data_IF_525171780028
#
_entry.id   IF_525171780028
#
_cell.length_a   1.000
_cell.length_b   1.000
_cell.length_c   1.000
_cell.angle_alpha   90.00
_cell.angle_beta   90.00
_cell.angle_gamma   90.00
#
_symmetry.space_group_name_H-M   'P 1'
#
loop_
_entity.id
_entity.type
_entity.pdbx_description
1 polymer ?
#
# COMPACT_ATOMS: atom_id res chain seq x y z
N UNK A 1 17.23 15.40 30.22
CA UNK A 1 17.48 15.06 29.18
C UNK A 1 16.54 15.01 28.44
N UNK A 2 16.51 16.46 27.21
CA UNK A 2 16.36 16.80 25.97
C UNK A 2 15.56 15.95 25.37
N UNK A 3 13.96 15.94 24.37
CA UNK A 3 13.73 15.28 23.58
C UNK A 3 13.99 15.80 22.11
N UNK A 4 14.83 14.37 21.50
CA UNK A 4 14.81 14.85 20.06
C UNK A 4 13.57 14.89 19.75
N UNK A 5 13.12 15.61 19.46
CA UNK A 5 11.65 15.66 18.22
C UNK A 5 12.55 16.40 17.39
N UNK A 6 13.04 15.02 16.80
CA UNK A 6 13.41 15.48 15.28
C UNK A 6 11.64 15.65 14.29
N UNK A 7 11.48 16.96 14.19
CA UNK A 7 10.51 17.12 13.19
C UNK A 7 11.40 17.41 12.15
N UNK A 8 10.96 16.42 11.20
CA UNK A 8 11.49 16.26 9.92
C UNK A 8 11.56 17.41 8.59
N UNK A 9 12.52 18.37 8.91
CA UNK A 9 12.18 19.54 8.10
C UNK A 9 12.14 19.12 6.52
N UNK A 10 11.17 19.32 5.90
CA UNK A 10 11.07 20.10 5.05
C UNK A 10 11.98 19.17 3.84
N UNK A 11 11.58 17.88 3.21
CA UNK A 11 11.42 18.01 1.62
C UNK A 11 9.86 18.40 0.92
N UNK A 12 10.33 19.43 0.22
CA UNK A 12 9.24 19.98 -0.60
C UNK A 12 7.70 18.82 -0.78
N UNK A 13 6.88 19.10 0.04
CA UNK A 13 5.48 17.72 0.50
C UNK A 13 4.90 18.24 -1.02
N UNK A 14 5.00 17.30 -2.32
CA UNK A 14 4.50 17.08 -3.55
C UNK A 14 3.86 15.82 -2.90
N UNK A 15 2.59 16.01 -3.99
CA UNK A 15 1.37 15.13 -3.51
C UNK A 15 1.43 13.94 -4.10
N UNK A 16 1.70 12.23 -3.59
CA UNK A 16 2.10 11.49 -4.61
C UNK A 16 0.51 10.82 -5.09
N UNK A 17 0.71 10.33 -6.28
CA UNK A 17 0.32 9.58 -7.36
C UNK A 17 0.27 7.88 -6.85
N UNK A 18 -1.08 7.66 -6.45
CA UNK A 18 -1.19 6.43 -6.47
C UNK A 18 -1.91 5.76 -7.44
N UNK A 19 -1.98 4.15 -7.74
CA UNK A 19 -2.57 3.73 -8.13
C UNK A 19 -3.32 2.72 -8.07
N UNK A 20 -5.24 2.73 -8.33
CA UNK A 20 -6.00 1.87 -7.03
C UNK A 20 -6.31 1.14 -8.44
N UNK A 21 -6.21 -0.43 -7.92
CA UNK A 21 -6.14 -1.68 -8.44
C UNK A 21 -7.29 -2.57 -7.24
N UNK A 22 -8.10 -2.90 -8.24
CA UNK A 22 -9.69 -3.51 -8.01
C UNK A 22 -9.05 -4.99 -8.85
N UNK A 23 -8.97 -6.02 -8.32
CA UNK A 23 -9.48 -7.60 -8.91
C UNK A 23 -10.90 -7.37 -9.36
N UNK A 24 -10.86 -8.45 -10.32
CA UNK A 24 -12.47 -8.73 -11.00
C UNK A 24 -13.21 -9.80 -10.29
N UNK A 25 -12.30 -10.82 -9.76
CA UNK A 25 -12.62 -12.06 -8.70
C UNK A 25 -11.17 -11.82 -7.52
N UNK A 26 -11.93 -12.30 -6.58
CA UNK A 26 -11.21 -12.60 -5.29
C UNK A 26 -10.01 -14.16 -5.37
N UNK A 27 -9.06 -13.49 -5.45
CA UNK A 27 -7.73 -14.80 -5.37
C UNK A 27 -6.72 -14.46 -4.83
N UNK A 28 -6.15 -14.87 -4.23
CA UNK A 28 -4.95 -15.16 -2.86
C UNK A 28 -3.87 -14.70 -3.71
N UNK A 29 -2.78 -13.73 -2.97
CA UNK A 29 -2.01 -12.89 -3.58
C UNK A 29 -0.24 -13.82 -4.15
N UNK A 30 -0.45 -15.24 -3.50
CA UNK A 30 0.76 -15.78 -4.42
C UNK A 30 0.25 -16.38 -5.96
N UNK A 31 -1.00 -16.52 -6.04
CA UNK A 31 -1.78 -16.39 -7.15
C UNK A 31 -1.67 -15.41 -8.17
N UNK A 32 -1.97 -14.15 -7.88
CA UNK A 32 -2.18 -12.73 -8.60
C UNK A 32 -0.72 -12.48 -8.83
N UNK A 33 0.77 -13.02 -8.05
CA UNK A 33 1.78 -12.34 -7.98
C UNK A 33 2.49 -13.38 -9.11
N UNK A 34 2.01 -14.60 -9.30
CA UNK A 34 2.67 -15.78 -9.86
C UNK A 34 2.07 -15.31 -11.61
N UNK A 35 0.51 -14.89 -11.61
CA UNK A 35 0.34 -14.54 -13.14
C UNK A 35 1.14 -13.53 -13.39
N UNK A 36 1.31 -12.16 -12.71
CA UNK A 36 1.97 -10.81 -12.85
C UNK A 36 3.73 -11.41 -13.30
N UNK A 37 3.70 -12.06 -12.10
CA UNK A 37 5.59 -12.24 -12.34
C UNK A 37 5.99 -12.68 -13.57
N UNK A 38 4.69 -13.73 -14.47
CA UNK A 38 5.01 -14.49 -15.84
C UNK A 38 4.80 -13.67 -17.02
N UNK A 39 4.11 -12.53 -16.96
CA UNK A 39 3.96 -11.39 -17.93
C UNK A 39 4.80 -10.36 -17.73
N UNK A 40 5.50 -9.88 -17.00
CA UNK A 40 6.46 -8.96 -16.69
C UNK A 40 8.01 -9.49 -16.43
N UNK A 41 8.76 -8.47 -17.12
CA UNK A 41 10.45 -9.53 -16.85
C UNK A 41 10.57 -8.78 -15.54
N UNK A 42 9.71 -7.97 -14.56
CA UNK A 42 10.46 -7.80 -13.21
C UNK A 42 9.73 -8.69 -12.56
N UNK A 43 10.24 -9.47 -11.39
CA UNK A 43 9.66 -10.05 -10.53
C UNK A 43 9.66 -9.40 -9.07
N UNK A 44 7.89 -9.06 -8.57
CA UNK A 44 7.55 -8.71 -7.27
C UNK A 44 7.45 -9.93 -6.30
N UNK A 45 8.19 -9.32 -5.39
CA UNK A 45 8.61 -10.15 -4.63
C UNK A 45 7.90 -9.87 -3.14
N UNK A 46 7.68 -9.96 -2.40
CA UNK A 46 6.87 -9.87 -0.97
C UNK A 46 8.32 -9.14 -0.03
N UNK A 47 7.79 -7.74 0.56
CA UNK A 47 8.75 -7.06 1.49
C UNK A 47 8.35 -6.93 2.83
N UNK A 48 8.88 -6.18 3.80
CA UNK A 48 8.03 -5.84 4.93
C UNK A 48 6.81 -4.93 4.92
N UNK A 49 5.98 -5.64 5.23
CA UNK A 49 4.76 -4.86 5.63
C UNK A 49 4.41 -3.63 6.49
N UNK A 50 3.52 -3.17 6.01
CA UNK A 50 2.90 -1.69 6.50
C UNK A 50 2.22 -2.24 7.38
N UNK A 51 2.53 -1.05 8.85
CA UNK A 51 2.13 -1.75 9.90
C UNK A 51 1.63 -0.51 10.78
N UNK A 52 0.38 -0.30 10.34
CA UNK A 52 -0.83 0.63 11.00
C UNK A 52 -0.78 0.45 12.32
N UNK A 53 -0.37 1.40 13.07
CA UNK A 53 -0.35 1.02 14.82
C UNK A 53 -1.81 1.46 15.32
N UNK A 54 -2.25 0.94 15.62
CA UNK A 54 -3.67 1.42 16.57
C UNK A 54 -3.34 1.55 17.65
N UNK A 55 -4.93 1.73 18.79
CA UNK A 55 -4.55 1.80 20.10
C UNK A 55 -4.93 0.24 20.70
N UNK A 56 -5.67 -0.78 20.06
CA UNK A 56 -6.17 -1.76 20.52
C UNK A 56 -5.27 -2.55 19.63
N UNK A 57 -5.23 -2.64 18.31
CA UNK A 57 -4.96 -3.43 17.34
C UNK A 57 -3.62 -2.79 16.56
N UNK A 58 -2.53 -3.58 16.68
CA UNK A 58 -1.61 -3.46 15.28
C UNK A 58 -2.21 -4.50 13.72
N UNK A 59 -2.49 -3.48 12.53
CA UNK A 59 -2.56 -3.74 10.94
C UNK A 59 -1.69 -3.83 10.82
N UNK A 60 -1.18 -5.30 9.67
CA UNK A 60 -0.17 -5.50 8.49
C UNK A 60 -0.68 -5.46 7.33
N UNK A 61 -0.38 -4.79 6.72
CA UNK A 61 -0.41 -4.48 5.33
C UNK A 61 0.17 -5.01 4.66
N UNK A 62 0.49 -6.16 3.43
CA UNK A 62 1.08 -7.26 2.38
C UNK A 62 1.88 -5.74 1.72
N UNK A 63 3.08 -5.61 1.48
CA UNK A 63 3.87 -4.65 -0.04
C UNK A 63 4.26 -5.88 -0.45
N UNK A 64 4.75 -5.68 -1.84
CA UNK A 64 5.22 -6.34 -3.19
C UNK A 64 5.90 -5.78 -4.14
N UNK A 65 7.46 -5.71 -4.07
CA UNK A 65 8.15 -4.72 -4.97
C UNK A 65 8.74 -5.34 -5.88
N UNK A 66 8.89 -4.43 -7.21
CA UNK A 66 9.79 -5.34 -8.46
C UNK A 66 10.55 -3.76 -9.03
N UNK A 67 11.55 -4.20 -8.90
CA UNK A 67 12.48 -3.48 -9.56
C UNK A 67 12.59 -3.57 -11.29
N UNK A 68 12.31 -2.36 -11.78
CA UNK A 68 12.49 -2.48 -13.53
C UNK A 68 13.56 -2.06 -13.88
N UNK A 69 14.38 -3.15 -14.28
CA UNK A 69 16.11 -2.46 -15.08
C UNK A 69 16.19 -1.48 -15.59
N UNK A 70 15.26 -1.20 -16.81
CA UNK A 70 15.41 -0.63 -17.84
C UNK A 70 14.86 0.78 -17.23
N UNK A 71 13.87 1.24 -16.85
CA UNK A 71 13.30 2.53 -16.39
C UNK A 71 14.32 2.81 -15.31
N UNK A 72 14.76 2.06 -14.18
CA UNK A 72 15.40 1.74 -12.90
C UNK A 72 14.07 2.13 -11.84
N UNK A 73 12.92 2.13 -12.42
CA UNK A 73 11.95 2.32 -11.65
C UNK A 73 11.48 1.01 -10.55
N UNK A 74 11.19 1.57 -9.03
CA UNK A 74 10.88 0.33 -8.31
C UNK A 74 9.47 0.74 -8.00
N UNK A 75 8.40 -0.22 -8.52
CA UNK A 75 6.70 -0.09 -8.13
C UNK A 75 6.70 -1.16 -7.20
N UNK A 76 5.32 -0.69 -6.41
CA UNK A 76 5.18 -1.50 -5.14
C UNK A 76 3.77 -1.72 -4.99
N UNK A 77 3.14 -2.83 -4.91
CA UNK A 77 1.85 -3.31 -4.30
C UNK A 77 1.87 -2.67 -3.26
N UNK A 78 0.54 -2.65 -2.32
CA UNK A 78 0.18 -2.34 -0.75
C UNK A 78 -1.18 -2.66 -0.78
N UNK A 79 -1.50 -3.66 -0.14
CA UNK A 79 -2.85 -4.16 0.04
C UNK A 79 -3.37 -3.31 0.84
N UNK A 80 -4.43 -2.56 0.28
CA UNK A 80 -5.44 -2.15 0.73
C UNK A 80 -6.05 -2.33 2.46
N UNK A 81 -6.41 -3.41 2.68
CA UNK A 81 -6.80 -4.61 3.40
C UNK A 81 -5.98 -5.23 4.57
N UNK A 82 -6.00 -5.03 5.17
CA UNK A 82 -4.97 -5.84 6.62
C UNK A 82 -5.16 -7.52 6.24
N UNK A 83 -3.88 -8.02 6.25
CA UNK A 83 -4.37 -9.49 5.87
C UNK A 83 -3.87 -9.94 7.59
N UNK A 84 -3.36 -8.86 8.70
CA UNK A 84 -3.35 -9.64 10.08
C UNK A 84 -3.46 -8.45 10.99
N UNK A 85 -4.62 -8.59 12.24
CA UNK A 85 -4.15 -7.62 13.29
C UNK A 85 -3.69 -8.62 14.11
N UNK A 86 -3.21 -8.05 14.85
CA UNK A 86 -2.46 -7.89 16.14
C UNK A 86 -3.30 -7.37 17.12
N UNK A 87 -4.02 -8.35 18.50
CA UNK A 87 -4.38 -7.25 19.44
C UNK A 87 -3.45 -7.06 20.42
N UNK A 88 -3.52 -5.82 20.85
CA UNK A 88 -2.54 -5.46 21.99
C UNK A 88 -2.85 -5.40 23.50
N UNK A 89 -4.41 -5.26 23.41
CA UNK A 89 -5.39 -4.82 24.51
C UNK A 89 -6.79 -5.15 24.21
N UNK A 90 -7.19 -5.28 25.35
CA UNK A 90 -8.78 -6.06 25.14
C UNK A 90 -9.63 -4.89 24.92
N UNK A 91 -10.94 -4.44 24.08
CA UNK A 91 -11.54 -3.28 23.83
C UNK A 91 -12.69 -3.36 24.93
N UNK A 92 -12.68 -2.26 25.84
CA UNK A 92 -13.33 -2.26 26.82
C UNK A 92 -14.60 -1.33 26.76
N UNK A 93 -14.69 -0.85 25.48
CA UNK A 93 -15.05 0.44 25.34
C UNK A 93 -16.02 -0.12 23.74
N UNK A 94 -17.77 0.37 24.23
CA UNK A 94 -18.92 -0.63 23.07
C UNK A 94 -18.87 -0.02 21.99
N UNK A 95 -17.99 1.50 21.86
CA UNK A 95 -17.73 2.55 20.50
C UNK A 95 -16.76 2.55 19.88
N UNK A 96 -15.50 1.78 20.20
CA UNK A 96 -14.42 1.48 19.76
C UNK A 96 -14.52 1.61 18.73
N UNK A 97 -14.30 2.30 17.62
CA UNK A 97 -13.90 2.93 16.10
C UNK A 97 -12.99 1.43 15.60
N UNK A 98 -12.04 0.94 16.33
CA UNK A 98 -10.91 -0.32 15.77
C UNK A 98 -12.31 -1.20 15.90
N UNK A 99 -11.96 -2.05 14.91
CA UNK A 99 -12.07 -3.64 14.26
C UNK A 99 -10.49 -4.45 14.03
N UNK A 100 -11.18 -5.33 14.16
CA UNK A 100 -10.01 -6.08 13.53
C UNK A 100 -9.72 -6.67 12.18
N UNK A 101 -10.26 -5.20 11.22
CA UNK A 101 -9.99 -5.67 9.99
C UNK A 101 -9.96 -4.24 9.70
N UNK A 102 -8.81 -3.79 8.98
CA UNK A 102 -8.48 -2.42 8.36
C UNK A 102 -8.44 -2.16 7.43
N UNK A 103 -8.22 -1.37 6.73
CA UNK A 103 -8.41 -0.71 5.55
C UNK A 103 -7.65 0.77 5.87
N UNK A 104 -6.36 0.96 4.28
CA UNK A 104 -5.63 2.11 4.32
C UNK A 104 -6.22 2.68 3.24
N UNK A 105 -7.50 2.78 2.79
CA UNK A 105 -8.30 3.15 2.21
C UNK A 105 -10.07 2.87 3.03
N UNK A 106 -10.06 3.17 4.01
CA UNK A 106 -11.57 3.14 4.41
C UNK A 106 -12.93 3.29 3.72
N UNK A 107 -12.70 4.57 3.01
CA UNK A 107 -13.69 4.83 2.21
C UNK A 107 -13.98 3.96 0.88
N UNK A 108 -12.73 3.87 0.24
CA UNK A 108 -12.86 3.07 -1.02
C UNK A 108 -12.09 1.37 -0.68
N UNK A 109 -13.20 0.73 0.11
CA UNK A 109 -12.79 -0.67 0.42
C UNK A 109 -13.28 -1.75 -0.69
N UNK A 110 -13.47 -1.14 -1.84
CA UNK A 110 -13.57 -2.12 -2.92
C UNK A 110 -12.56 -2.22 -3.56
N UNK A 111 -11.30 -1.33 -3.01
CA UNK A 111 -10.04 -1.46 -3.64
C UNK A 111 -8.82 -2.48 -3.07
N UNK A 112 -8.66 -3.40 -3.57
CA UNK A 112 -7.47 -4.68 -3.13
C UNK A 112 -5.95 -4.11 -2.78
N UNK A 113 -5.42 -3.30 -4.18
CA UNK A 113 -3.92 -2.93 -4.10
C UNK A 113 -3.87 -1.24 -4.56
N UNK A 114 -2.89 -0.68 -3.73
CA UNK A 114 -2.25 0.52 -4.24
C UNK A 114 -0.99 0.38 -4.62
N UNK A 115 -0.59 1.17 -5.95
CA UNK A 115 0.17 1.16 -7.16
C UNK A 115 0.77 2.42 -6.55
N UNK A 116 2.11 2.47 -6.50
CA UNK A 116 3.38 3.24 -6.07
C UNK A 116 4.68 3.17 -6.97
N UNK A 117 4.92 4.05 -7.81
CA UNK A 117 6.00 3.98 -8.07
C UNK A 117 7.67 4.89 -7.29
N UNK A 118 8.68 4.61 -7.78
CA UNK A 118 9.46 5.61 -6.98
C UNK A 118 9.51 6.79 -7.82
N UNK A 119 9.41 6.77 -8.93
CA UNK A 119 9.60 7.98 -10.06
C UNK A 119 8.61 8.78 -9.87
N UNK A 120 8.91 10.64 -9.81
CA UNK A 120 8.06 11.42 -9.96
C UNK A 120 7.39 10.97 -11.04
N UNK A 121 7.42 10.68 -11.98
CA UNK A 121 6.36 10.64 -13.51
C UNK A 121 5.76 9.22 -13.20
N UNK A 122 4.39 8.78 -12.63
CA UNK A 122 3.46 7.97 -12.52
C UNK A 122 3.47 7.22 -13.43
N UNK A 123 4.05 6.42 -14.46
CA UNK A 123 3.17 5.32 -15.67
C UNK A 123 2.89 4.27 -15.64
N UNK A 124 1.70 3.92 -14.72
CA UNK A 124 1.42 2.25 -14.21
C UNK A 124 1.52 2.05 -15.46
N UNK A 125 1.28 2.02 -17.10
CA UNK A 125 1.71 1.15 -18.08
C UNK A 125 2.77 0.68 -17.88
N UNK A 126 3.79 0.59 -17.02
CA UNK A 126 5.06 0.08 -17.55
C UNK A 126 4.88 -1.16 -16.70
N UNK A 127 3.93 -1.13 -16.17
CA UNK A 127 3.35 -2.71 -15.42
C UNK A 127 2.77 -3.23 -16.48
N UNK A 128 2.56 -4.90 -17.18
CA UNK A 128 1.31 -5.52 -17.40
C UNK A 128 0.45 -5.89 -16.51
N UNK A 129 -0.24 -5.93 -16.02
CA UNK A 129 -1.55 -5.78 -15.21
C UNK A 129 -2.59 -7.65 -16.46
N UNK A 130 -2.35 -8.75 -15.79
CA UNK A 130 -4.02 -9.46 -16.42
C UNK A 130 -4.94 -8.43 -16.59
N UNK A 131 -4.81 -8.60 -17.55
CA UNK A 131 -6.54 -8.10 -17.70
C UNK A 131 -7.87 -8.26 -17.49
N UNK A 132 -7.72 -9.96 -18.00
CA UNK A 132 -8.54 -10.97 -17.05
C UNK A 132 -9.13 -11.01 -15.97
N UNK A 133 -8.00 -10.76 -14.71
CA UNK A 133 -7.71 -10.27 -13.30
C UNK A 133 -8.21 -9.19 -12.82
N UNK A 134 -8.04 -7.89 -13.11
CA UNK A 134 -8.23 -6.79 -12.72
C UNK A 134 -9.28 -5.98 -13.52
N UNK A 135 -9.56 -4.94 -13.29
CA UNK A 135 -10.20 -3.69 -13.56
C UNK A 135 -9.10 -2.34 -13.82
N UNK A 136 -9.44 -1.92 -14.53
CA UNK A 136 -8.51 -0.44 -15.37
C UNK A 136 -8.23 0.33 -13.59
N UNK A 137 -6.49 0.31 -13.58
CA UNK A 137 -6.01 1.20 -12.45
C UNK A 137 -6.63 2.60 -12.86
N UNK A 138 -6.64 2.99 -11.68
CA UNK A 138 -7.45 4.42 -11.18
C UNK A 138 -6.20 5.73 -10.50
N UNK A 139 -6.28 6.67 -11.33
CA UNK A 139 -4.93 7.24 -10.16
C UNK A 139 -5.77 8.09 -9.69
N UNK A 140 -4.96 8.09 -8.48
CA UNK A 140 -5.38 9.01 -7.60
C UNK A 140 -4.38 9.47 -6.76
N UNK A 141 -4.76 11.26 -6.44
CA UNK A 141 -3.77 11.87 -5.93
C UNK A 141 -3.84 12.01 -4.14
N UNK A 142 -2.88 11.47 -3.72
CA UNK A 142 -2.95 11.41 -2.03
C UNK A 142 -1.86 12.98 -1.77
N UNK A 143 -2.75 13.46 -1.20
CA UNK A 143 -1.90 14.39 -0.02
C UNK A 143 -1.20 14.35 0.98
N UNK A 144 0.12 14.98 0.68
CA UNK A 144 0.92 15.11 1.80
C UNK A 144 0.54 15.01 3.53
N UNK A 145 -0.21 16.03 3.25
CA UNK A 145 -1.40 16.29 4.89
C UNK A 145 -2.47 14.51 5.09
N UNK A 146 -2.30 13.78 4.34
CA UNK A 146 -2.89 12.38 4.64
C UNK A 146 -2.39 11.75 5.61
N UNK A 147 -3.13 11.26 6.55
CA UNK A 147 -1.94 10.18 7.56
C UNK A 147 -1.61 8.89 6.14
N UNK A 148 -2.63 8.44 5.36
CA UNK A 148 -1.53 7.39 4.67
C UNK A 148 -0.47 7.96 3.76
N UNK A 149 -0.06 9.50 3.53
CA UNK A 149 0.57 9.69 2.74
C UNK A 149 2.36 9.54 3.61
N UNK A 150 2.01 10.25 4.98
CA UNK A 150 3.51 10.05 5.69
C UNK A 150 3.54 8.59 6.60
N UNK A 151 2.19 7.61 6.14
CA UNK A 151 2.03 6.04 6.70
C UNK A 151 3.37 5.64 5.75
N UNK A 152 3.23 6.27 4.40
CA UNK A 152 3.84 5.17 3.33
C UNK A 152 5.05 5.49 3.33
N UNK A 153 5.48 6.87 3.59
CA UNK A 153 6.58 7.41 3.56
C UNK A 153 7.76 6.99 4.84
N UNK A 154 6.90 6.54 5.50
CA UNK A 154 7.87 6.02 6.69
C UNK A 154 8.85 5.08 6.36
N UNK A 155 8.00 3.87 5.39
CA UNK A 155 8.91 2.39 5.14
C UNK A 155 9.14 3.01 3.79
N UNK A 156 9.87 3.78 2.97
CA UNK A 156 10.58 4.07 2.21
C UNK A 156 12.11 4.12 2.79
#
# INVERSE_FOLDING_TARGET
>A
MKSLKLFLDTADEDDLTLGLIRLAKEIPDYELFYYINRINDSEFKRIADIVKIGTYYDYYHPRFEAYHKETKACIQFIANKSVQSKQKQEVTELFADEENVNYLLPNDKDVDYLLKSSDSFVDFSVILLPESLMFQTQEYELSSQDELFQLIQYYE
#
